data_IF_188125706506
#
_entry.id   IF_188125706506
#
_cell.length_a   1.000
_cell.length_b   1.000
_cell.length_c   1.000
_cell.angle_alpha   90.00
_cell.angle_beta   90.00
_cell.angle_gamma   90.00
#
_symmetry.space_group_name_H-M   'P 1'
#
loop_
_entity.id
_entity.type
_entity.pdbx_description
1 polymer ?
#
# COMPACT_ATOMS: atom_id res chain seq x y z
N UNK A 1 -2.88 -49.47 -31.32
CA UNK A 1 -2.24 -48.62 -30.40
C UNK A 1 -2.56 -48.74 -28.93
N UNK A 2 -1.82 -48.35 -28.45
CA UNK A 2 -2.07 -48.63 -26.87
C UNK A 2 -2.20 -47.21 -26.10
N UNK A 3 -3.05 -47.68 -25.37
CA UNK A 3 -3.18 -46.44 -24.45
C UNK A 3 -2.36 -46.42 -23.17
N UNK A 4 -2.18 -45.23 -23.10
CA UNK A 4 -1.18 -44.55 -22.51
C UNK A 4 -2.03 -43.76 -21.05
N UNK A 5 -2.91 -43.62 -19.89
CA UNK A 5 -2.94 -42.66 -18.52
C UNK A 5 -2.09 -42.35 -17.92
N UNK A 6 -2.21 -40.88 -18.16
CA UNK A 6 -1.34 -40.54 -16.54
C UNK A 6 -2.40 -39.46 -15.80
N UNK A 7 -2.40 -39.39 -14.63
CA UNK A 7 -3.33 -38.57 -13.74
C UNK A 7 -3.03 -37.75 -13.15
N UNK A 8 -3.34 -36.77 -12.94
CA UNK A 8 -3.48 -35.62 -12.03
C UNK A 8 -4.36 -34.68 -11.55
N UNK A 9 -4.76 -35.22 -10.05
CA UNK A 9 -5.91 -35.06 -9.29
C UNK A 9 -5.05 -34.37 -8.36
N UNK A 10 -5.92 -32.71 -8.87
CA UNK A 10 -5.43 -31.95 -7.39
C UNK A 10 -5.97 -32.48 -6.03
N UNK A 11 -5.60 -32.92 -5.08
CA UNK A 11 -6.21 -32.93 -3.52
C UNK A 11 -6.47 -31.74 -2.86
N UNK A 12 -7.54 -31.53 -2.42
CA UNK A 12 -8.26 -31.10 -0.68
C UNK A 12 -7.07 -30.65 0.06
N UNK A 13 -7.05 -29.57 1.05
CA UNK A 13 -6.13 -29.89 2.21
C UNK A 13 -5.40 -28.08 1.85
N UNK A 14 -5.88 -27.09 2.42
CA UNK A 14 -5.80 -26.63 3.55
C UNK A 14 -4.64 -26.92 4.35
N UNK A 15 -3.89 -25.46 4.79
CA UNK A 15 -3.41 -25.16 5.39
C UNK A 15 -2.59 -23.63 5.07
N UNK A 16 -2.97 -22.53 5.54
CA UNK A 16 -2.58 -21.50 6.44
C UNK A 16 -1.21 -21.07 6.22
N UNK A 17 -1.15 -19.70 6.19
CA UNK A 17 0.00 -18.39 7.23
C UNK A 17 -0.78 -17.60 7.10
N UNK A 18 -2.39 -17.41 7.60
CA UNK A 18 -1.88 -16.55 8.91
C UNK A 18 -1.46 -15.75 9.45
N UNK A 19 -2.21 -13.96 8.99
CA UNK A 19 -2.22 -13.44 10.22
C UNK A 19 -3.26 -12.79 10.82
N UNK A 20 -4.12 -13.67 11.50
CA UNK A 20 -5.33 -13.42 12.23
C UNK A 20 -4.83 -11.95 13.08
N UNK A 21 -4.91 -11.19 12.95
CA UNK A 21 -5.20 -10.46 14.42
C UNK A 21 -6.66 -9.82 14.63
N UNK A 22 -7.32 -10.47 15.53
CA UNK A 22 -8.47 -10.08 16.34
C UNK A 22 -8.05 -9.17 16.86
N UNK A 23 -9.29 -8.34 17.29
CA UNK A 23 -9.17 -7.32 18.00
C UNK A 23 -8.40 -5.46 18.28
N UNK A 24 -9.10 -5.39 17.75
CA UNK A 24 -9.63 -4.03 18.75
C UNK A 24 -10.40 -2.61 18.12
N UNK A 25 -11.41 -2.07 18.75
CA UNK A 25 -12.14 -1.42 18.44
C UNK A 25 -11.41 -0.05 18.67
N UNK A 26 -11.15 0.68 17.75
CA UNK A 26 -10.72 2.24 17.82
C UNK A 26 -11.87 2.41 16.73
N UNK A 27 -13.03 2.95 17.23
CA UNK A 27 -13.99 4.12 16.36
C UNK A 27 -13.37 5.57 15.96
N UNK A 28 -12.08 4.98 14.84
CA UNK A 28 -11.78 6.27 14.47
C UNK A 28 -12.92 6.58 12.76
N UNK A 29 -13.28 7.76 12.36
CA UNK A 29 -14.31 7.86 11.61
C UNK A 29 -14.17 7.17 10.35
N UNK A 30 -15.28 6.30 10.04
CA UNK A 30 -14.77 4.86 9.00
C UNK A 30 -13.87 5.36 7.84
N UNK A 31 -14.82 6.46 7.10
CA UNK A 31 -14.13 6.42 6.16
C UNK A 31 -12.43 7.00 5.98
N UNK A 32 -11.58 7.52 6.96
CA UNK A 32 -10.31 7.69 7.03
C UNK A 32 -9.63 6.71 7.14
N UNK A 33 -9.79 5.94 7.86
CA UNK A 33 -8.82 4.53 8.26
C UNK A 33 -9.41 3.00 6.95
N UNK A 34 -9.88 3.54 6.35
CA UNK A 34 -10.14 1.72 5.30
C UNK A 34 -8.76 1.90 4.16
N UNK A 35 -8.39 0.83 4.21
CA UNK A 35 -7.19 1.14 2.81
C UNK A 35 -7.56 1.06 2.29
N UNK A 36 -6.81 1.92 1.20
CA UNK A 36 -7.41 2.67 -0.08
C UNK A 36 -5.94 1.53 -1.09
N UNK A 37 -6.96 0.98 -1.81
CA UNK A 37 -5.82 0.41 -3.44
C UNK A 37 -6.04 0.85 -4.36
N UNK A 38 -4.75 1.63 -4.87
CA UNK A 38 -4.44 2.33 -6.01
C UNK A 38 -4.01 1.57 -6.91
N UNK A 39 -4.94 0.60 -7.62
CA UNK A 39 -4.73 -0.08 -9.21
C UNK A 39 -3.70 0.50 -9.86
N UNK A 40 -3.35 1.49 -10.25
CA UNK A 40 -2.82 2.08 -11.45
C UNK A 40 -1.07 2.20 -11.02
N UNK A 41 -0.98 2.36 -9.26
CA UNK A 41 0.09 3.02 -9.42
C UNK A 41 0.80 1.31 -8.19
N UNK A 42 -0.07 0.49 -8.30
CA UNK A 42 -0.11 -0.81 -7.70
C UNK A 42 0.56 -1.04 -6.33
N UNK A 43 -0.50 -0.23 -5.08
CA UNK A 43 0.13 -0.30 -3.99
C UNK A 43 -1.26 -0.05 -3.36
N UNK A 44 -1.63 -0.51 -2.12
CA UNK A 44 -2.37 -0.42 -1.38
C UNK A 44 -1.69 0.26 0.36
N UNK A 45 -2.26 1.54 0.02
CA UNK A 45 -2.21 2.95 1.31
C UNK A 45 -3.03 2.02 2.26
N UNK A 46 -2.75 2.17 3.75
CA UNK A 46 -3.42 2.41 4.87
C UNK A 46 -3.36 3.41 5.79
N UNK A 47 -4.19 3.85 6.67
CA UNK A 47 -4.17 4.87 8.13
C UNK A 47 -3.04 4.39 8.70
N UNK A 48 -2.49 5.55 9.20
CA UNK A 48 -0.92 5.08 10.23
C UNK A 48 -1.81 4.83 11.73
N UNK A 49 -1.85 4.21 12.24
CA UNK A 49 -2.13 3.60 13.78
C UNK A 49 -1.24 4.54 14.57
N UNK A 50 -2.02 4.94 15.96
CA UNK A 50 -1.01 5.38 16.87
C UNK A 50 0.34 5.01 17.32
N UNK A 51 0.34 3.69 17.50
CA UNK A 51 1.87 2.79 17.32
C UNK A 51 2.56 2.95 16.65
N UNK A 52 2.00 2.54 15.43
CA UNK A 52 2.83 3.10 14.01
C UNK A 52 3.60 4.23 13.74
N UNK A 53 3.07 5.15 14.67
CA UNK A 53 2.83 6.87 14.22
C UNK A 53 4.91 6.82 15.55
N UNK A 54 4.65 6.03 16.57
CA UNK A 54 5.23 6.15 17.89
C UNK A 54 6.60 5.52 17.31
N UNK A 55 6.41 3.79 16.47
CA UNK A 55 7.74 3.39 16.19
C UNK A 55 8.25 3.80 15.06
N UNK A 56 7.79 4.68 14.00
CA UNK A 56 8.50 5.64 12.84
C UNK A 56 8.85 6.85 13.06
N UNK A 57 8.28 7.21 14.65
CA UNK A 57 8.72 8.46 15.11
C UNK A 57 8.11 10.23 14.13
N UNK A 58 6.74 9.49 14.06
CA UNK A 58 6.05 10.27 13.01
C UNK A 58 4.75 11.13 13.25
N UNK A 59 4.71 12.05 12.99
CA UNK A 59 3.54 12.83 13.12
C UNK A 59 2.14 12.33 12.31
N UNK A 60 2.48 12.57 11.40
CA UNK A 60 1.35 12.23 10.15
C UNK A 60 1.37 11.29 8.85
N UNK A 61 1.01 10.96 7.72
CA UNK A 61 1.25 10.16 6.99
C UNK A 61 0.31 8.75 6.88
N UNK A 62 0.85 8.15 5.77
CA UNK A 62 -0.22 7.12 4.98
C UNK A 62 0.71 5.48 5.04
N UNK A 63 0.21 4.47 5.73
CA UNK A 63 1.23 3.17 6.40
C UNK A 63 1.04 2.69 4.63
N UNK A 64 1.83 1.93 3.94
CA UNK A 64 2.03 1.04 2.69
C UNK A 64 2.03 -0.19 3.42
N UNK A 65 0.54 -0.80 3.33
CA UNK A 65 0.19 -1.82 3.80
C UNK A 65 0.44 -3.20 2.83
N UNK A 66 0.45 -3.20 1.23
CA UNK A 66 0.85 -3.75 0.08
C UNK A 66 1.72 -2.80 -0.53
N UNK A 67 2.58 -3.43 -1.57
CA UNK A 67 2.97 -3.04 -2.61
C UNK A 67 3.30 -4.63 -3.79
N UNK A 68 1.80 -3.93 -4.76
CA UNK A 68 2.05 -4.88 -5.80
C UNK A 68 3.38 -4.63 -6.33
N UNK A 69 4.34 -5.71 -7.12
CA UNK A 69 5.76 -6.05 -7.45
C UNK A 69 5.83 -5.18 -8.85
N UNK A 70 4.62 -5.87 -9.38
CA UNK A 70 4.78 -4.94 -10.33
C UNK A 70 4.16 -3.43 -11.09
N UNK A 71 3.41 -3.17 -10.57
CA UNK A 71 3.55 -1.53 -10.26
C UNK A 71 4.17 -0.55 -9.94
N UNK A 72 3.71 0.66 -10.43
CA UNK A 72 4.71 1.87 -10.75
C UNK A 72 5.38 1.91 -9.72
N UNK A 73 5.08 1.96 -8.44
CA UNK A 73 5.68 2.38 -7.17
C UNK A 73 6.77 1.25 -6.84
N UNK A 74 6.51 -0.03 -7.11
CA UNK A 74 7.50 -1.11 -6.80
C UNK A 74 8.97 -1.13 -7.55
N UNK A 75 8.48 -0.72 -9.11
CA UNK A 75 9.61 -0.14 -10.08
C UNK A 75 10.29 1.03 -9.51
N UNK A 76 9.74 1.44 -8.81
CA UNK A 76 10.45 2.71 -8.30
C UNK A 76 11.24 2.94 -6.67
N UNK A 77 10.92 1.51 -6.21
CA UNK A 77 11.86 0.90 -5.31
C UNK A 77 10.71 1.41 -3.47
N UNK A 78 9.71 1.64 -3.99
CA UNK A 78 8.60 1.52 -2.89
C UNK A 78 8.51 0.27 -2.17
N UNK A 79 8.67 -0.44 -0.62
CA UNK A 79 8.10 -1.26 -0.72
C UNK A 79 7.08 -1.35 0.75
N UNK A 80 6.87 -2.24 0.56
CA UNK A 80 6.00 -2.61 2.06
C UNK A 80 6.66 -1.97 3.33
N UNK A 81 6.10 -1.50 4.25
CA UNK A 81 6.62 -1.25 5.67
C UNK A 81 6.94 0.55 5.35
N UNK A 82 6.53 1.35 4.38
CA UNK A 82 7.15 2.52 4.20
C UNK A 82 6.12 3.07 5.32
N UNK A 83 6.18 4.48 5.16
CA UNK A 83 5.12 5.49 5.30
C UNK A 83 5.21 6.95 4.50
N UNK A 84 4.57 6.84 3.78
CA UNK A 84 4.39 8.31 3.06
C UNK A 84 3.77 9.59 3.92
N UNK A 85 4.72 10.23 4.14
CA UNK A 85 4.29 11.46 4.56
C UNK A 85 4.15 12.85 3.46
N UNK A 86 4.56 12.67 2.50
CA UNK A 86 3.85 13.69 1.13
C UNK A 86 3.52 13.35 0.14
N UNK A 87 2.96 14.26 -0.30
CA UNK A 87 2.37 13.48 -1.77
C UNK A 87 2.05 14.65 -2.73
N UNK A 88 2.94 14.90 -3.51
CA UNK A 88 2.68 15.81 -4.71
C UNK A 88 3.46 17.79 -3.76
N UNK A 89 4.39 17.50 -2.63
CA UNK A 89 4.68 18.50 -1.88
C UNK A 89 3.25 18.73 -0.61
N UNK A 90 2.19 17.93 -0.79
CA UNK A 90 1.35 18.16 -0.03
C UNK A 90 1.45 17.18 1.69
N UNK A 91 1.33 17.16 2.44
CA UNK A 91 1.16 16.76 3.81
C UNK A 91 0.21 15.73 3.46
N UNK A 92 0.01 14.58 4.01
CA UNK A 92 -0.86 12.68 3.53
C UNK A 92 -1.01 12.67 5.20
N UNK A 93 -2.26 12.73 5.55
CA UNK A 93 -2.90 12.06 6.73
C UNK A 93 -3.64 11.16 7.05
N UNK A 94 -4.15 10.65 5.60
CA UNK A 94 -5.36 9.85 5.44
C UNK A 94 -4.97 9.05 4.08
N UNK A 95 -5.54 7.79 3.98
CA UNK A 95 -5.33 7.27 2.81
C UNK A 95 -6.35 7.84 1.67
N UNK A 96 -7.47 8.07 2.47
CA UNK A 96 -8.33 8.79 1.45
C UNK A 96 -8.41 10.19 1.14
N UNK A 97 -7.33 11.22 1.47
CA UNK A 97 -6.72 12.17 1.24
C UNK A 97 -5.87 11.62 -0.05
N UNK A 98 -4.66 10.96 0.22
CA UNK A 98 -3.97 10.86 -0.90
C UNK A 98 -4.66 10.15 -2.34
N UNK A 99 -5.67 9.13 -2.20
CA UNK A 99 -6.63 9.26 -3.00
C UNK A 99 -7.00 10.30 -4.06
N UNK A 100 -7.69 10.83 -3.50
CA UNK A 100 -8.03 12.20 -3.91
C UNK A 100 -7.29 13.02 -4.05
N UNK A 101 -5.88 13.50 -3.89
CA UNK A 101 -4.94 13.87 -4.97
C UNK A 101 -4.47 13.05 -5.76
N UNK A 102 -4.59 11.64 -5.73
CA UNK A 102 -4.28 10.95 -6.79
C UNK A 102 -5.01 11.23 -7.77
N UNK A 103 -6.42 11.17 -7.97
CA UNK A 103 -7.57 11.38 -8.49
C UNK A 103 -7.96 12.59 -9.02
N UNK A 104 -7.49 13.91 -8.15
CA UNK A 104 -7.48 15.15 -8.91
C UNK A 104 -6.17 15.40 -9.83
N UNK A 105 -5.60 14.61 -9.89
CA UNK A 105 -4.14 14.83 -10.73
C UNK A 105 -4.57 14.30 -12.12
N UNK A 106 -4.46 15.02 -13.24
CA UNK A 106 -4.27 14.68 -14.29
C UNK A 106 -3.24 13.07 -14.06
N UNK A 107 -3.57 11.81 -15.31
CA UNK A 107 -2.84 11.04 -15.51
C UNK A 107 -1.81 11.54 -16.58
N UNK A 108 -0.50 10.91 -16.38
CA UNK A 108 0.75 11.58 -17.07
C UNK A 108 1.46 12.25 -15.96
N UNK A 109 0.47 13.28 -15.07
CA UNK A 109 1.68 13.81 -14.57
C UNK A 109 2.70 13.33 -13.43
N UNK A 110 3.26 14.18 -13.54
CA UNK A 110 4.65 13.74 -12.28
C UNK A 110 4.51 14.09 -10.82
N UNK A 111 3.90 12.49 -10.19
CA UNK A 111 3.75 13.37 -8.76
C UNK A 111 4.90 12.80 -7.43
N UNK A 112 5.12 13.46 -6.84
CA UNK A 112 6.57 13.09 -5.98
C UNK A 112 6.52 13.20 -4.41
N UNK A 113 6.13 11.42 -4.19
CA UNK A 113 5.76 10.93 -2.56
C UNK A 113 7.16 10.91 -2.35
N UNK A 114 7.58 11.74 -0.71
CA UNK A 114 8.18 11.50 -0.08
C UNK A 114 7.61 10.49 0.62
N UNK A 115 8.36 9.46 1.02
CA UNK A 115 8.34 8.26 2.04
C UNK A 115 9.38 7.87 2.72
N UNK A 116 8.95 7.49 4.46
CA UNK A 116 9.87 6.62 4.79
C UNK A 116 9.68 5.45 5.19
N UNK A 117 11.03 5.21 5.19
CA UNK A 117 11.57 3.34 5.08
C UNK A 117 11.48 2.97 7.09
N UNK A 118 11.04 2.04 7.26
CA UNK A 118 11.29 1.54 9.00
C UNK A 118 12.79 1.69 9.32
N UNK A 119 13.59 1.41 8.57
CA UNK A 119 15.32 1.97 8.75
C UNK A 119 14.85 3.38 9.25
N UNK A 120 14.22 4.33 8.95
CA UNK A 120 13.82 5.97 9.51
C UNK A 120 14.60 6.71 8.23
N UNK A 121 15.13 5.92 7.13
CA UNK A 121 15.34 6.43 6.02
C UNK A 121 14.57 7.14 5.53
N UNK A 122 14.35 8.49 4.58
CA UNK A 122 13.72 9.44 3.76
C UNK A 122 14.08 8.60 2.72
N UNK A 123 13.09 8.59 1.62
CA UNK A 123 13.24 8.45 0.35
C UNK A 123 12.11 9.19 -0.52
N UNK A 124 12.78 10.33 -1.49
CA UNK A 124 11.61 10.64 -2.68
C UNK A 124 11.54 10.07 -3.68
N UNK A 125 10.11 9.87 -4.03
CA UNK A 125 9.67 8.68 -5.29
C UNK A 125 8.88 9.82 -5.97
N UNK A 126 9.30 9.36 -6.94
CA UNK A 126 8.44 10.40 -8.36
C UNK A 126 8.33 9.21 -9.45
N UNK A 127 6.75 9.44 -9.58
CA UNK A 127 6.20 8.72 -10.12
C UNK A 127 5.44 9.32 -11.05
N UNK A 128 4.62 8.73 -12.37
CA UNK A 128 3.86 9.39 -13.20
C UNK A 128 2.39 8.40 -12.48
N UNK A 129 1.49 9.54 -12.74
CA UNK A 129 0.11 9.33 -11.95
C UNK A 129 -0.43 8.39 -13.27
N UNK A 130 -0.78 7.24 -13.37
CA UNK A 130 -1.41 6.37 -14.30
C UNK A 130 -2.99 7.02 -14.33
N UNK A 131 -3.33 6.88 -15.73
CA UNK A 131 -4.77 6.13 -15.98
C UNK A 131 -5.64 5.72 -15.10
N UNK A 132 -6.52 6.46 -14.65
CA UNK A 132 -7.21 5.94 -13.81
C UNK A 132 -8.25 5.20 -13.82
#
# INVERSE_FOLDING_TARGET
EITKTVKLKAPDGGDMASKSVRDDEVEAPADDTEPVTIKGLGFTAAALTSEQRSTFNVKQGVYVSKVDRFGQMARRGLRQGTVILKADGREVTSPAQLKRVITAKQAGDGMMFVVKDADGSKQAITVEVPEL
#
